data_IF_033757772810
#
_entry.id   IF_033757772810
#
_cell.length_a   1.000
_cell.length_b   1.000
_cell.length_c   1.000
_cell.angle_alpha   90.00
_cell.angle_beta   90.00
_cell.angle_gamma   90.00
#
_symmetry.space_group_name_H-M   'P 1'
#
loop_
_entity.id
_entity.type
_entity.pdbx_description
1 polymer ?
#
# COMPACT_ATOMS: atom_id res chain seq x y z
N UNK A 1 25.00 24.56 -19.06
CA UNK A 1 24.00 23.18 -20.45
C UNK A 1 23.62 22.41 -19.17
N UNK A 2 22.24 22.47 -18.81
CA UNK A 2 21.06 21.31 -18.76
C UNK A 2 21.20 20.27 -19.33
N UNK A 3 21.61 18.86 -18.85
CA UNK A 3 21.44 17.45 -18.98
C UNK A 3 20.16 17.07 -19.25
N UNK A 4 19.57 16.60 -20.29
CA UNK A 4 18.23 16.38 -19.93
C UNK A 4 18.33 14.88 -19.55
N UNK A 5 18.01 14.51 -17.94
CA UNK A 5 17.81 13.79 -17.17
C UNK A 5 16.39 12.96 -17.94
N UNK A 6 16.70 12.01 -19.12
CA UNK A 6 15.70 11.49 -19.69
C UNK A 6 15.71 10.18 -18.32
N UNK A 7 14.86 10.15 -17.57
CA UNK A 7 14.37 9.36 -16.74
C UNK A 7 12.91 9.46 -16.46
N UNK A 8 12.54 8.04 -17.15
CA UNK A 8 11.31 7.64 -16.65
C UNK A 8 10.38 8.77 -15.50
N UNK A 9 9.69 9.15 -15.82
CA UNK A 9 9.03 9.85 -14.09
C UNK A 9 8.59 8.42 -13.40
N UNK A 10 9.16 8.72 -12.00
CA UNK A 10 8.94 7.86 -11.07
C UNK A 10 7.16 7.54 -11.09
N UNK A 11 7.14 6.48 -11.12
CA UNK A 11 5.40 6.30 -11.06
C UNK A 11 4.02 6.86 -10.62
N UNK A 12 4.71 7.15 -9.47
CA UNK A 12 4.38 8.35 -8.57
C UNK A 12 4.29 9.72 -9.40
N UNK A 13 4.94 10.29 -9.70
CA UNK A 13 5.06 11.12 -10.67
C UNK A 13 3.76 11.47 -11.79
N UNK A 14 3.23 10.22 -12.53
CA UNK A 14 2.50 10.28 -13.30
C UNK A 14 0.93 10.31 -12.85
N UNK A 15 1.01 9.40 -11.23
CA UNK A 15 0.03 9.66 -10.77
C UNK A 15 -0.82 10.57 -9.88
N UNK A 16 0.60 11.48 -9.33
CA UNK A 16 0.50 12.81 -9.14
C UNK A 16 -0.27 13.85 -10.02
N UNK A 17 0.50 13.89 -10.99
CA UNK A 17 0.23 14.81 -12.52
C UNK A 17 -1.46 14.46 -12.88
N UNK A 18 -2.08 13.19 -12.82
CA UNK A 18 -3.34 12.65 -13.32
C UNK A 18 -4.14 13.34 -12.26
N UNK A 19 -4.10 13.87 -10.80
CA UNK A 19 -4.88 14.35 -9.60
C UNK A 19 -4.30 16.02 -9.67
N UNK A 20 -3.61 16.37 -10.63
CA UNK A 20 -3.48 17.71 -10.39
C UNK A 20 -2.38 18.02 -9.08
N UNK A 21 -1.68 16.83 -8.47
CA UNK A 21 -1.11 17.43 -7.50
C UNK A 21 0.47 17.53 -8.06
N UNK A 22 0.48 18.91 -8.87
CA UNK A 22 1.63 19.37 -9.67
C UNK A 22 1.73 21.21 -8.99
N UNK A 23 3.52 21.33 -8.92
CA UNK A 23 3.43 22.57 -9.07
C UNK A 23 2.84 23.40 -10.32
N UNK A 24 3.38 24.68 -10.35
CA UNK A 24 2.85 26.07 -11.26
C UNK A 24 3.83 25.34 -12.49
N UNK A 25 4.52 24.76 -12.46
CA UNK A 25 5.84 24.31 -13.97
C UNK A 25 5.77 22.84 -14.05
N UNK A 26 3.75 22.34 -13.51
CA UNK A 26 3.53 20.99 -14.20
C UNK A 26 4.87 19.43 -13.30
N UNK A 27 5.45 20.58 -12.39
CA UNK A 27 6.56 19.22 -11.20
C UNK A 27 5.59 18.59 -10.54
N UNK A 28 5.57 17.24 -9.96
CA UNK A 28 4.92 16.83 -8.86
C UNK A 28 5.36 17.33 -7.43
N UNK A 29 3.86 18.11 -7.19
CA UNK A 29 4.25 18.18 -5.74
C UNK A 29 3.98 17.56 -4.66
N UNK A 30 5.06 17.32 -3.86
CA UNK A 30 5.55 16.54 -2.78
C UNK A 30 4.77 17.15 -1.46
N UNK A 31 4.73 18.28 -1.27
CA UNK A 31 3.84 18.90 -0.09
C UNK A 31 2.47 18.70 -0.39
N UNK A 32 1.98 19.07 -1.75
CA UNK A 32 0.83 18.88 -1.88
C UNK A 32 -0.12 17.52 -1.76
N UNK A 33 0.83 16.58 -2.22
CA UNK A 33 0.47 14.97 -1.99
C UNK A 33 0.72 14.90 -0.25
N UNK A 34 1.56 15.77 0.61
CA UNK A 34 1.71 15.44 2.14
C UNK A 34 0.61 15.86 2.48
N UNK A 35 -0.32 17.23 2.18
CA UNK A 35 -1.91 17.56 2.51
C UNK A 35 -2.45 17.06 2.35
N UNK A 36 -2.40 16.32 1.34
CA UNK A 36 -3.80 15.39 0.67
C UNK A 36 -4.19 14.16 1.61
N UNK A 37 -2.92 13.92 1.76
CA UNK A 37 -2.35 12.70 2.41
C UNK A 37 -2.51 12.31 4.17
N UNK A 38 -2.41 13.71 4.87
CA UNK A 38 -2.38 14.00 5.84
C UNK A 38 -1.17 13.75 6.54
N UNK A 39 0.10 13.21 5.62
CA UNK A 39 1.26 13.16 5.86
C UNK A 39 2.54 14.32 6.27
N UNK A 40 3.59 14.23 7.06
CA UNK A 40 4.49 14.78 7.14
C UNK A 40 5.70 14.72 5.73
N UNK A 41 6.04 16.24 5.66
CA UNK A 41 7.13 15.84 4.42
C UNK A 41 7.96 14.99 4.14
N UNK A 42 8.76 14.41 5.94
CA UNK A 42 9.83 13.81 6.22
C UNK A 42 9.15 12.09 5.84
N UNK A 43 7.97 12.12 6.26
CA UNK A 43 7.04 10.72 5.94
C UNK A 43 7.28 10.64 3.79
N UNK A 44 6.44 11.59 3.66
CA UNK A 44 6.41 11.46 1.72
C UNK A 44 7.93 11.76 1.01
N UNK A 45 8.57 11.80 1.45
CA UNK A 45 10.44 12.04 1.38
C UNK A 45 10.68 10.28 1.20
N UNK A 46 10.83 9.92 2.76
CA UNK A 46 11.09 8.43 2.91
C UNK A 46 10.53 7.56 1.67
N UNK A 47 8.84 7.66 2.15
CA UNK A 47 8.34 6.78 1.03
C UNK A 47 8.68 7.18 -0.59
N UNK A 48 8.78 8.21 -1.31
CA UNK A 48 8.51 8.30 -2.63
C UNK A 48 10.12 7.76 -3.01
N UNK A 49 11.10 7.71 -2.00
CA UNK A 49 12.53 7.74 -2.42
C UNK A 49 13.43 6.30 -2.33
N UNK A 50 11.87 5.41 -1.87
CA UNK A 50 12.37 4.47 -1.03
C UNK A 50 12.86 4.04 0.00
N UNK A 51 13.63 4.95 0.49
CA UNK A 51 13.79 5.22 1.78
C UNK A 51 13.54 4.66 2.81
N UNK A 52 12.05 4.33 2.78
CA UNK A 52 11.27 3.74 3.93
C UNK A 52 12.04 1.78 4.07
N UNK A 53 12.68 1.36 3.23
CA UNK A 53 13.75 0.13 3.09
C UNK A 53 13.96 0.13 4.84
N UNK A 54 13.44 -1.15 5.47
CA UNK A 54 13.40 -1.58 6.85
C UNK A 54 12.53 -1.26 7.48
N UNK A 55 11.26 -0.40 7.13
CA UNK A 55 10.38 0.65 7.85
C UNK A 55 9.58 0.04 7.41
N UNK A 56 8.36 -1.01 8.17
CA UNK A 56 7.17 -1.18 7.72
C UNK A 56 5.90 -0.63 7.74
N UNK A 57 5.44 0.28 6.04
CA UNK A 57 4.61 1.08 6.44
C UNK A 57 3.22 1.02 6.76
N UNK A 58 2.33 1.46 7.35
CA UNK A 58 1.39 1.46 7.97
C UNK A 58 0.22 1.47 7.11
N UNK A 59 -0.61 -0.07 6.99
CA UNK A 59 -1.86 0.10 5.97
C UNK A 59 -2.93 1.42 5.53
N UNK A 60 -2.52 2.35 7.17
CA UNK A 60 -3.51 3.39 6.66
C UNK A 60 -2.54 4.58 6.24
N UNK A 61 -1.58 4.38 6.18
CA UNK A 61 -0.60 5.56 5.36
C UNK A 61 -0.78 5.00 3.65
N UNK A 62 -0.65 3.86 3.51
CA UNK A 62 -1.31 3.52 1.88
C UNK A 62 -2.95 3.59 1.45
N UNK A 63 -3.56 3.52 2.30
CA UNK A 63 -4.99 4.17 2.59
C UNK A 63 -5.03 5.65 2.35
N UNK A 64 -4.29 6.19 3.25
CA UNK A 64 -4.32 7.55 2.61
C UNK A 64 -3.96 8.07 1.29
N UNK A 65 -2.63 7.19 0.83
CA UNK A 65 -1.92 7.47 -0.01
C UNK A 65 -2.71 7.33 -1.30
N UNK A 66 -3.48 6.00 -1.22
CA UNK A 66 -4.62 5.64 -2.37
C UNK A 66 -5.53 6.56 -2.63
N UNK A 67 -6.16 7.37 -1.56
CA UNK A 67 -7.26 8.44 -1.33
C UNK A 67 -6.80 9.69 -2.09
N UNK A 68 -5.40 10.28 -1.71
CA UNK A 68 -5.06 11.21 -1.99
C UNK A 68 -4.67 11.36 -3.67
N UNK A 69 -4.16 10.13 -4.30
CA UNK A 69 -3.73 9.43 -5.77
C UNK A 69 -4.84 9.26 -6.18
N UNK A 70 -5.61 9.06 -6.19
CA UNK A 70 -7.55 8.31 -6.32
C UNK A 70 -6.54 7.17 -7.02
N UNK A 71 -6.45 6.02 -6.60
CA UNK A 71 -5.94 4.98 -6.70
C UNK A 71 -5.97 3.86 -6.01
N UNK A 72 -6.04 2.61 -6.11
CA UNK A 72 -6.27 1.35 -5.32
C UNK A 72 -4.97 1.56 -4.14
N UNK A 73 -5.53 0.78 -2.73
CA UNK A 73 -4.31 0.25 -1.99
C UNK A 73 -3.09 -0.43 -2.80
N UNK A 74 -3.53 -1.48 -4.21
CA UNK A 74 -2.86 -2.27 -4.40
C UNK A 74 -1.87 -1.29 -5.58
N UNK A 75 -2.30 -0.61 -5.99
CA UNK A 75 -1.55 0.43 -6.83
C UNK A 75 -0.47 1.23 -6.34
N UNK A 76 -1.15 1.62 -4.91
CA UNK A 76 0.07 2.11 -4.06
C UNK A 76 1.43 1.13 -3.85
N UNK A 77 1.13 0.07 -3.78
CA UNK A 77 1.90 -1.27 -3.50
C UNK A 77 2.68 -1.10 -4.27
N UNK A 78 2.21 -1.28 -5.48
CA UNK A 78 3.38 -1.74 -6.85
C UNK A 78 3.82 -0.58 -7.01
N UNK A 79 3.87 0.70 -7.07
CA UNK A 79 4.81 2.04 -7.08
C UNK A 79 5.31 2.47 -5.68
N UNK A 80 5.10 1.67 -4.46
CA UNK A 80 5.85 1.29 -3.92
C UNK A 80 7.46 0.61 -3.92
N UNK A 81 6.88 -0.40 -4.96
CA UNK A 81 7.73 -1.32 -5.28
C UNK A 81 8.18 -2.53 -4.30
N UNK A 82 8.75 -3.27 -4.88
CA UNK A 82 8.74 -4.56 -3.83
C UNK A 82 9.30 -4.63 -2.59
N UNK A 83 10.42 -3.36 -2.31
CA UNK A 83 10.99 -3.60 -1.16
C UNK A 83 10.08 -3.03 -0.28
N UNK A 84 8.98 -2.70 -0.38
CA UNK A 84 8.20 -2.18 1.00
C UNK A 84 7.31 -2.97 1.71
N UNK A 85 8.01 -3.62 3.04
CA UNK A 85 7.29 -4.50 3.89
C UNK A 85 6.13 -3.49 3.92
N UNK A 86 4.43 -4.41 4.17
CA UNK A 86 4.00 -3.53 4.64
C UNK A 86 3.16 -3.90 6.18
N UNK A 87 2.97 -3.13 7.32
CA UNK A 87 2.67 -3.44 8.59
C UNK A 87 0.96 -3.56 8.02
N UNK A 88 -0.16 -4.51 8.02
CA UNK A 88 -1.23 -4.86 8.53
C UNK A 88 -1.32 -4.41 9.96
N UNK A 89 -2.32 -3.07 10.46
CA UNK A 89 -2.88 -2.86 11.80
C UNK A 89 -3.72 -4.09 12.06
N UNK A 90 -3.93 -5.42 12.57
CA UNK A 90 -4.84 -6.34 12.37
C UNK A 90 -5.75 -5.64 13.64
N UNK A 91 -7.06 -5.72 13.62
CA UNK A 91 -8.57 -6.18 14.72
C UNK A 91 -7.96 -6.46 16.09
N UNK A 92 -8.32 -6.46 16.83
CA UNK A 92 -8.50 -7.53 18.37
C UNK A 92 -8.79 -8.83 17.97
N UNK A 93 -10.14 -8.81 17.49
CA UNK A 93 -10.78 -10.34 16.74
C UNK A 93 -9.82 -10.49 15.80
N UNK A 94 -8.85 -10.06 14.61
CA UNK A 94 -7.79 -10.32 13.96
C UNK A 94 -6.86 -11.45 14.39
N UNK A 95 -6.58 -10.65 15.81
CA UNK A 95 -5.48 -11.26 16.79
C UNK A 95 -5.67 -12.16 17.18
N UNK A 96 -7.09 -12.28 18.10
CA UNK A 96 -7.50 -13.56 18.25
C UNK A 96 -7.61 -14.71 17.50
N UNK A 97 -7.92 -14.20 16.16
CA UNK A 97 -8.11 -15.67 15.21
C UNK A 97 -7.13 -16.11 15.03
N UNK A 98 -5.89 -15.32 14.86
CA UNK A 98 -4.33 -15.61 14.47
C UNK A 98 -4.02 -16.47 15.72
N UNK A 99 -4.42 -16.06 16.89
CA UNK A 99 -3.89 -16.62 17.59
C UNK A 99 -4.08 -17.90 18.15
N UNK A 100 -5.63 -18.08 18.24
CA UNK A 100 -6.46 -19.42 17.72
C UNK A 100 -5.72 -20.44 17.14
N UNK A 101 -5.86 -20.04 15.54
CA UNK A 101 -5.36 -20.29 14.54
C UNK A 101 -3.66 -21.28 14.57
N UNK A 102 -3.03 -20.28 15.59
CA UNK A 102 -1.41 -20.83 16.06
C UNK A 102 -1.52 -21.74 17.17
N UNK A 103 -2.28 -22.00 18.01
CA UNK A 103 -2.83 -22.41 18.98
C UNK A 103 -3.24 -24.38 18.71
N UNK A 104 -3.71 -23.95 17.00
CA UNK A 104 -4.06 -25.39 16.80
C UNK A 104 -2.99 -26.52 16.40
N UNK A 105 -3.36 -27.66 16.97
CA UNK A 105 -2.72 -28.95 15.86
C UNK A 105 -3.30 -29.21 14.60
N UNK A 106 -1.79 -29.97 14.16
CA UNK A 106 -1.54 -30.15 12.60
C UNK A 106 -3.19 -30.71 12.41
N UNK A 107 -3.79 -31.75 12.64
CA UNK A 107 -5.36 -32.21 12.18
C UNK A 107 -5.70 -31.12 11.63
N UNK A 108 -6.40 -30.37 13.01
CA UNK A 108 -6.95 -29.37 13.11
C UNK A 108 -6.96 -28.02 12.07
N UNK A 109 -5.39 -27.74 11.97
CA UNK A 109 -5.31 -26.85 11.01
C UNK A 109 -5.46 -27.17 9.57
N UNK A 110 -4.88 -28.45 9.36
CA UNK A 110 -5.50 -29.01 8.05
C UNK A 110 -6.44 -29.34 7.51
N UNK A 111 -7.99 -28.88 8.61
CA UNK A 111 -9.17 -29.41 8.32
C UNK A 111 -9.31 -28.15 8.29
N UNK A 112 -9.18 -26.86 9.21
CA UNK A 112 -9.35 -25.32 8.57
C UNK A 112 -9.25 -24.74 7.46
N UNK A 113 -8.03 -25.43 7.29
CA UNK A 113 -7.12 -24.97 5.53
C UNK A 113 -8.30 -25.26 4.80
N UNK A 114 -8.29 -27.04 4.62
CA UNK A 114 -9.43 -27.69 3.83
C UNK A 114 -10.73 -26.91 3.71
N UNK A 115 -11.47 -26.23 4.59
CA UNK A 115 -12.42 -25.66 4.91
C UNK A 115 -12.47 -24.03 4.03
N UNK A 116 -11.39 -23.67 4.42
CA UNK A 116 -10.66 -22.06 4.00
C UNK A 116 -10.91 -22.30 1.93
N UNK A 117 -10.33 -23.62 1.68
CA UNK A 117 -9.77 -23.86 0.20
C UNK A 117 -10.98 -24.20 -0.25
N UNK A 118 -12.20 -24.75 0.58
CA UNK A 118 -13.70 -24.93 -0.24
C UNK A 118 -14.21 -24.08 -0.63
N UNK A 119 -14.31 -22.82 0.58
CA UNK A 119 -14.95 -21.91 0.72
C UNK A 119 -14.46 -20.49 -0.46
N UNK A 120 -13.15 -20.48 -1.32
CA UNK A 120 -12.47 -19.78 -1.84
C UNK A 120 -12.62 -20.52 -3.58
N UNK A 121 -13.13 -21.83 -3.37
CA UNK A 121 -13.31 -22.40 -4.87
C UNK A 121 -15.16 -22.35 -5.16
N UNK A 122 -15.82 -22.47 -4.14
CA UNK A 122 -17.09 -21.99 -4.58
C UNK A 122 -17.15 -20.51 -5.62
N UNK A 123 -17.88 -20.81 -6.38
CA UNK A 123 -18.50 -19.91 -7.18
C UNK A 123 -19.41 -19.06 -6.47
N UNK A 124 -19.93 -17.34 -6.51
CA UNK A 124 -20.61 -17.11 -5.92
C UNK A 124 -22.02 -17.16 -7.12
N UNK A 125 -22.30 -18.20 -6.57
CA UNK A 125 -23.58 -18.50 -6.96
C UNK A 125 -24.67 -17.35 -6.18
N UNK A 126 -24.89 -16.21 -6.55
CA UNK A 126 -26.52 -15.59 -6.55
C UNK A 126 -27.19 -16.02 -6.68
N UNK A 127 -28.26 -15.75 -5.64
CA UNK A 127 -29.83 -15.72 -5.79
C UNK A 127 -30.06 -14.95 -5.09
#
# INVERSE_FOLDING_TARGET
>A
MARPQNRVPPAWAAAMVRVGLVQEDGTPDRVALGREAGLNPSQIYRILENKADGRRLRESTINALARALQVTPSQVRDLLGPNVRVTMALTEDEVELITWYRGLDREARAEVNACVASRRREPNHES
#
